data_IF_978642916032
#
_entry.id   IF_978642916032
#
_cell.length_a   1.000
_cell.length_b   1.000
_cell.length_c   1.000
_cell.angle_alpha   90.00
_cell.angle_beta   90.00
_cell.angle_gamma   90.00
#
_symmetry.space_group_name_H-M   'P 1'
#
loop_
_entity.id
_entity.type
_entity.pdbx_description
1 polymer ?
#
# COMPACT_ATOMS: atom_id res chain seq x y z
N UNK A 1 17.69 -17.86 7.05
CA UNK A 1 17.49 -17.22 6.52
C UNK A 1 16.41 -16.77 5.92
N UNK A 2 15.51 -16.96 6.01
CA UNK A 2 13.87 -16.36 5.42
C UNK A 2 13.63 -14.97 5.88
N UNK A 3 13.86 -15.40 7.58
CA UNK A 3 13.25 -14.66 8.49
C UNK A 3 14.91 -13.02 8.53
N UNK A 4 15.78 -14.00 8.25
CA UNK A 4 17.00 -12.71 8.04
C UNK A 4 16.32 -11.61 7.03
N UNK A 5 16.16 -11.98 5.77
CA UNK A 5 15.69 -11.35 4.41
C UNK A 5 14.43 -10.50 4.59
N UNK A 6 13.90 -10.77 5.38
CA UNK A 6 12.75 -10.27 5.67
C UNK A 6 13.01 -9.34 6.90
N UNK A 7 13.92 -9.57 7.78
CA UNK A 7 14.26 -8.61 8.86
C UNK A 7 14.79 -7.40 8.25
N UNK A 8 15.85 -7.56 7.41
CA UNK A 8 16.51 -6.79 6.26
C UNK A 8 15.44 -5.80 5.61
N UNK A 9 14.90 -6.37 4.62
CA UNK A 9 13.84 -5.15 4.07
C UNK A 9 12.82 -4.76 4.81
N UNK A 10 12.46 -5.27 6.00
CA UNK A 10 11.69 -4.63 6.82
C UNK A 10 12.39 -3.56 7.58
N UNK A 11 13.49 -3.79 8.24
CA UNK A 11 14.43 -2.47 9.20
C UNK A 11 14.93 -1.31 7.65
N UNK A 12 15.75 -1.95 6.94
CA UNK A 12 15.49 -0.65 5.80
C UNK A 12 14.80 0.13 5.23
N UNK A 13 13.71 -0.26 5.04
CA UNK A 13 11.97 0.27 4.76
C UNK A 13 11.87 1.39 6.25
N UNK A 14 11.83 0.83 7.20
CA UNK A 14 11.52 1.78 8.22
C UNK A 14 12.68 2.68 8.60
N UNK A 15 14.05 2.02 7.81
CA UNK A 15 14.75 3.26 8.02
C UNK A 15 14.71 4.48 7.62
N UNK A 16 14.45 4.08 6.02
CA UNK A 16 14.45 4.81 4.84
C UNK A 16 13.03 5.71 5.18
N UNK A 17 11.89 5.10 5.48
CA UNK A 17 11.08 5.70 5.75
C UNK A 17 11.11 6.90 6.72
N UNK A 18 11.86 6.65 8.01
CA UNK A 18 12.38 7.72 8.90
C UNK A 18 13.19 8.43 8.78
N UNK A 19 13.77 8.65 8.00
CA UNK A 19 14.86 9.61 7.13
C UNK A 19 13.95 10.35 6.43
N UNK A 20 12.60 9.76 5.56
CA UNK A 20 11.85 10.62 4.60
C UNK A 20 10.99 11.59 5.34
N UNK A 21 10.51 10.84 6.99
CA UNK A 21 9.53 11.77 7.31
C UNK A 21 10.77 12.65 8.12
N UNK A 22 11.79 12.88 8.66
CA UNK A 22 12.64 13.97 8.96
C UNK A 22 12.68 14.94 8.07
N UNK A 23 13.02 14.51 7.05
CA UNK A 23 13.62 15.78 5.84
C UNK A 23 12.32 16.46 4.88
N UNK A 24 11.47 15.45 4.93
CA UNK A 24 9.88 15.65 4.14
C UNK A 24 8.72 15.97 5.04
N UNK A 25 9.04 16.84 5.92
CA UNK A 25 8.06 17.38 7.02
C UNK A 25 6.49 17.81 6.37
N UNK A 26 6.75 18.07 5.25
CA UNK A 26 5.42 18.91 4.37
C UNK A 26 4.99 18.32 3.75
N UNK A 27 3.74 18.29 3.13
CA UNK A 27 3.43 17.54 1.91
C UNK A 27 3.79 17.49 1.02
N UNK A 28 4.49 16.92 0.00
CA UNK A 28 5.23 16.65 -1.06
C UNK A 28 4.75 16.10 -2.85
N UNK A 29 4.83 17.22 -3.74
CA UNK A 29 4.26 16.71 -4.91
C UNK A 29 2.61 16.80 -4.83
N UNK A 30 2.14 15.44 -4.85
CA UNK A 30 0.42 15.32 -4.85
C UNK A 30 -0.11 15.15 -3.65
N UNK A 31 1.44 15.13 -2.27
CA UNK A 31 0.49 15.23 -1.36
C UNK A 31 -0.24 16.28 -0.92
N UNK A 32 0.05 17.17 -1.65
CA UNK A 32 -0.84 18.92 -1.21
C UNK A 32 -2.02 18.70 -1.62
N UNK A 33 -2.61 17.66 -2.23
CA UNK A 33 -4.05 17.47 -2.84
C UNK A 33 -4.47 16.46 -1.44
N UNK A 34 -3.42 15.81 -1.78
CA UNK A 34 -4.09 14.12 -1.40
C UNK A 34 -4.39 14.08 0.80
N UNK A 35 -3.59 14.94 1.05
CA UNK A 35 -3.69 15.07 2.79
C UNK A 35 -4.58 15.99 2.72
N UNK A 36 -4.42 17.15 2.17
CA UNK A 36 -5.72 17.93 2.76
C UNK A 36 -7.49 17.37 2.77
N UNK A 37 -7.46 16.07 1.42
CA UNK A 37 -8.71 15.25 0.92
C UNK A 37 -8.60 14.10 2.24
N UNK A 38 -7.51 13.92 2.90
CA UNK A 38 -7.31 12.67 3.66
C UNK A 38 -7.63 13.62 4.92
N UNK A 39 -7.45 14.69 4.95
CA UNK A 39 -7.99 14.99 6.75
C UNK A 39 -9.71 15.30 6.84
N UNK A 40 -10.47 15.70 5.55
CA UNK A 40 -11.30 15.99 5.56
C UNK A 40 -12.30 14.37 5.74
N UNK A 41 -11.43 13.23 5.48
CA UNK A 41 -11.95 12.01 5.65
C UNK A 41 -12.04 11.70 7.08
N UNK A 42 -10.85 11.73 7.54
CA UNK A 42 -10.45 11.60 9.04
C UNK A 42 -11.32 12.68 9.66
N UNK A 43 -11.88 13.92 9.70
CA UNK A 43 -12.56 14.32 9.92
C UNK A 43 -14.53 14.34 9.86
N UNK A 44 -14.73 13.28 9.46
CA UNK A 44 -16.14 12.57 8.81
C UNK A 44 -16.62 13.38 7.49
N UNK A 45 -16.03 14.22 6.63
CA UNK A 45 -16.34 14.62 5.44
C UNK A 45 -16.31 14.00 4.32
N UNK A 46 -16.75 12.98 4.02
CA UNK A 46 -16.79 11.51 3.42
C UNK A 46 -17.63 12.36 1.43
N UNK A 47 -18.46 13.03 1.84
CA UNK A 47 -18.74 13.86 0.68
C UNK A 47 -17.95 15.17 0.05
N UNK A 48 -17.58 15.68 0.22
CA UNK A 48 -16.36 16.78 -0.40
C UNK A 48 -15.01 15.96 -0.81
N UNK A 49 -15.13 16.38 -2.02
CA UNK A 49 -14.40 16.27 -2.40
C UNK A 49 -13.36 17.40 -3.36
N UNK A 50 -11.74 17.63 -3.45
CA UNK A 50 -11.03 18.10 -4.24
C UNK A 50 -10.66 18.26 -5.69
N UNK A 51 -11.62 19.05 -6.43
CA UNK A 51 -11.76 18.69 -7.91
C UNK A 51 -10.02 18.43 -8.48
N UNK A 52 -9.46 18.77 -7.96
CA UNK A 52 -8.30 18.54 -8.54
C UNK A 52 -7.57 16.76 -8.21
N UNK A 53 -7.98 15.91 -7.73
CA UNK A 53 -7.80 14.65 -7.34
C UNK A 53 -8.69 13.87 -8.61
N UNK A 54 -8.10 13.13 -9.24
CA UNK A 54 -8.42 12.19 -10.41
C UNK A 54 -8.52 10.67 -9.81
N UNK A 55 -7.87 10.06 -9.10
CA UNK A 55 -7.98 8.92 -8.27
C UNK A 55 -9.28 8.75 -7.64
N UNK A 56 -9.74 7.64 -7.20
CA UNK A 56 -10.93 7.47 -6.50
C UNK A 56 -10.69 7.30 -4.69
N UNK A 57 -11.56 7.00 -3.85
CA UNK A 57 -11.00 7.05 -2.64
C UNK A 57 -10.51 6.48 -1.83
N UNK A 58 -10.12 5.28 -2.48
CA UNK A 58 -9.49 3.89 -1.60
C UNK A 58 -8.20 4.56 -0.93
N UNK A 59 -7.36 5.15 -1.23
CA UNK A 59 -6.20 5.82 -0.10
C UNK A 59 -6.71 5.95 1.10
N UNK A 60 -7.85 7.27 0.58
CA UNK A 60 -8.46 7.78 1.93
C UNK A 60 -9.27 6.99 2.77
N UNK A 61 -10.15 6.33 2.64
CA UNK A 61 -10.98 4.92 3.13
C UNK A 61 -9.79 4.17 3.76
N UNK A 62 -8.51 3.66 3.28
CA UNK A 62 -8.18 2.67 3.86
C UNK A 62 -7.59 3.58 5.21
N UNK A 63 -6.87 4.54 4.73
CA UNK A 63 -6.13 4.97 5.81
C UNK A 63 -7.16 5.42 6.95
N UNK A 64 -8.35 6.38 6.68
CA UNK A 64 -9.33 6.23 8.02
C UNK A 64 -9.47 4.68 8.53
N UNK A 65 -9.80 3.81 7.98
CA UNK A 65 -10.39 2.77 8.55
C UNK A 65 -8.70 2.06 9.38
N UNK A 66 -7.68 2.48 9.19
CA UNK A 66 -6.19 2.06 9.69
C UNK A 66 -6.29 3.10 11.16
N UNK A 67 -6.05 4.49 10.45
CA UNK A 67 -6.02 5.52 11.65
C UNK A 67 -6.71 5.99 12.88
N UNK A 68 -8.34 5.98 12.42
CA UNK A 68 -9.08 6.21 13.37
C UNK A 68 -9.60 5.27 14.54
N UNK A 69 -8.95 3.76 14.19
CA UNK A 69 -9.17 2.63 15.74
C UNK A 69 -8.05 2.76 16.02
N UNK A 70 -6.42 3.09 15.53
CA UNK A 70 -5.46 3.23 16.11
C UNK A 70 -5.52 4.45 16.98
N UNK A 71 -5.87 5.29 16.33
CA UNK A 71 -5.71 6.94 17.38
C UNK A 71 -6.75 7.04 18.05
N UNK A 72 -8.05 6.06 18.63
CA UNK A 72 -8.88 6.01 19.84
C UNK A 72 -8.19 4.55 20.77
N UNK A 73 -7.50 3.80 20.20
CA UNK A 73 -6.88 2.90 20.71
C UNK A 73 -5.96 3.22 21.55
N UNK A 74 -5.01 4.41 21.19
CA UNK A 74 -4.07 5.16 21.73
C UNK A 74 -3.91 6.19 22.70
N UNK A 75 -5.21 6.89 22.36
CA UNK A 75 -5.34 8.56 22.86
C UNK A 75 -4.81 9.43 22.06
N UNK A 76 -4.11 9.62 20.65
CA UNK A 76 -3.40 10.10 20.19
C UNK A 76 -4.04 10.80 18.58
N UNK A 77 -3.84 11.67 18.62
CA UNK A 77 -4.29 12.50 17.17
C UNK A 77 -3.20 12.37 16.09
N UNK A 78 -3.87 11.46 15.06
CA UNK A 78 -3.01 10.80 14.37
C UNK A 78 -3.17 11.77 12.70
N UNK A 79 -3.27 13.14 12.94
CA UNK A 79 -4.03 13.88 11.58
C UNK A 79 -2.83 14.54 10.97
N UNK A 80 -1.53 13.92 11.40
CA UNK A 80 -0.01 14.51 10.78
C UNK A 80 0.19 13.26 9.53
N UNK A 81 0.99 14.08 8.38
CA UNK A 81 0.94 13.48 7.78
C UNK A 81 1.71 12.04 7.25
N UNK A 82 2.60 12.15 8.51
CA UNK A 82 3.61 10.89 8.55
C UNK A 82 2.92 9.76 8.88
N UNK A 83 1.15 9.93 9.90
CA UNK A 83 0.80 8.73 9.70
C UNK A 83 -0.06 8.32 8.68
N UNK A 84 -0.68 9.18 7.71
CA UNK A 84 -1.25 8.63 6.36
C UNK A 84 -0.28 7.93 5.90
N UNK A 85 1.09 8.64 5.93
CA UNK A 85 1.82 8.00 5.09
C UNK A 85 2.51 6.49 5.44
N UNK A 86 2.08 5.85 6.68
CA UNK A 86 2.04 4.85 7.16
C UNK A 86 1.38 3.59 6.48
N UNK A 87 -0.18 4.39 5.50
CA UNK A 87 -1.11 3.73 5.11
C UNK A 87 -0.25 2.77 3.59
N UNK A 88 0.78 3.55 3.41
CA UNK A 88 1.53 3.37 1.93
C UNK A 88 2.58 1.94 2.46
N UNK A 89 3.04 2.24 3.49
CA UNK A 89 4.07 0.79 4.55
C UNK A 89 3.54 -0.79 4.65
N UNK A 90 1.89 0.04 5.29
CA UNK A 90 1.32 -1.29 5.02
C UNK A 90 0.75 -2.08 3.99
N UNK A 91 0.48 -1.38 2.95
CA UNK A 91 0.25 -1.97 1.43
C UNK A 91 1.52 -2.32 1.02
N UNK A 92 2.79 -1.52 1.23
CA UNK A 92 4.43 -2.24 0.64
C UNK A 92 4.32 -3.54 1.44
N UNK A 93 4.63 -3.74 2.62
CA UNK A 93 4.72 -5.19 3.02
C UNK A 93 3.82 -6.16 2.84
N UNK A 94 2.41 -5.36 2.34
CA UNK A 94 1.28 -6.38 1.79
C UNK A 94 2.28 -7.22 0.84
N UNK A 95 2.09 -5.88 0.21
CA UNK A 95 3.03 -6.65 -1.88
C UNK A 95 4.24 -7.40 -1.29
N UNK A 96 4.96 -7.09 -0.86
CA UNK A 96 5.93 -8.28 -0.13
C UNK A 96 5.89 -9.65 -0.16
N UNK A 97 4.89 -9.98 0.72
CA UNK A 97 4.05 -11.16 1.66
C UNK A 97 3.19 -11.81 0.23
N UNK A 98 2.44 -10.64 -1.07
CA UNK A 98 1.53 -11.36 -1.81
C UNK A 98 2.91 -11.70 -2.98
N UNK A 99 3.24 -11.19 -3.20
CA UNK A 99 4.74 -11.64 -4.06
C UNK A 99 5.71 -12.85 -4.00
N UNK A 100 6.04 -13.02 -2.26
CA UNK A 100 6.33 -14.29 -2.00
C UNK A 100 5.77 -15.00 -2.42
N UNK A 101 3.98 -15.13 -1.85
CA UNK A 101 3.14 -16.13 -1.96
C UNK A 101 2.36 -16.51 -3.01
N UNK A 102 3.02 -15.59 -4.34
CA UNK A 102 2.30 -16.02 -5.38
C UNK A 102 3.36 -16.89 -5.56
N UNK A 103 5.08 -16.28 -6.37
CA UNK A 103 6.30 -16.73 -6.59
C UNK A 103 6.21 -18.44 -6.10
N UNK A 104 5.54 -18.61 -4.57
CA UNK A 104 5.43 -19.97 -4.29
C UNK A 104 4.65 -20.57 -4.23
N UNK A 105 3.67 -19.94 -5.75
CA UNK A 105 2.63 -21.17 -6.36
C UNK A 105 3.44 -21.43 -7.67
N UNK A 106 3.99 -19.99 -7.85
CA UNK A 106 4.25 -20.09 -9.23
C UNK A 106 5.34 -21.35 -10.10
N UNK A 107 6.80 -20.71 -9.00
CA UNK A 107 8.15 -21.80 -8.63
C UNK A 107 8.11 -22.51 -8.23
N UNK A 108 7.26 -23.74 -7.94
CA UNK A 108 7.19 -24.67 -7.17
C UNK A 108 8.65 -25.54 -7.09
N UNK A 109 9.39 -25.52 -7.89
CA UNK A 109 10.82 -26.40 -8.06
C UNK A 109 12.01 -25.25 -7.64
N UNK A 110 11.62 -23.97 -7.11
CA UNK A 110 13.05 -23.07 -7.17
C UNK A 110 12.98 -23.20 -5.64
N UNK A 111 14.45 -22.90 -4.90
CA UNK A 111 14.65 -22.95 -3.87
C UNK A 111 13.95 -21.73 -3.10
N UNK A 112 13.57 -21.94 -1.93
CA UNK A 112 12.80 -20.93 -1.14
C UNK A 112 13.61 -19.68 -1.41
N UNK A 113 14.70 -19.13 -0.77
CA UNK A 113 15.55 -18.42 -0.71
C UNK A 113 15.78 -17.49 -2.04
N UNK A 114 15.67 -17.70 -3.27
CA UNK A 114 15.52 -17.25 -4.63
C UNK A 114 13.98 -16.69 -4.72
N UNK A 115 13.22 -17.40 -4.01
CA UNK A 115 11.47 -16.35 -4.29
C UNK A 115 11.32 -15.44 -3.63
N UNK A 116 12.10 -15.61 -1.95
CA UNK A 116 12.44 -14.45 -1.27
C UNK A 116 12.97 -13.35 -1.72
N UNK A 117 13.99 -13.85 -2.00
CA UNK A 117 14.96 -12.80 -2.65
C UNK A 117 14.60 -12.02 -3.96
N UNK A 118 13.69 -13.18 -4.80
CA UNK A 118 12.95 -12.20 -6.01
C UNK A 118 11.37 -11.36 -5.48
N UNK A 119 10.94 -11.41 -4.16
CA UNK A 119 9.93 -10.51 -3.75
C UNK A 119 10.84 -9.74 -3.84
N UNK A 120 11.62 -9.53 -2.34
CA UNK A 120 12.62 -8.37 -2.22
C UNK A 120 12.81 -7.63 -3.14
N UNK A 121 13.31 -8.18 -4.13
CA UNK A 121 14.04 -7.38 -5.70
C UNK A 121 12.61 -6.62 -6.23
N UNK A 122 11.70 -7.17 -6.34
CA UNK A 122 10.55 -6.81 -7.24
C UNK A 122 9.89 -5.64 -6.68
N UNK A 123 9.35 -5.61 -4.43
CA UNK A 123 9.08 -4.82 -3.98
C UNK A 123 9.88 -3.58 -3.72
N UNK A 124 11.37 -3.82 -4.09
CA UNK A 124 11.97 -2.82 -3.94
C UNK A 124 12.43 -2.58 -5.46
N UNK A 125 11.91 -2.35 -6.37
CA UNK A 125 11.73 -2.00 -7.57
C UNK A 125 11.25 -0.19 -7.79
N UNK A 126 12.50 0.20 -8.23
CA UNK A 126 12.75 2.12 -7.98
C UNK A 126 11.79 2.90 -8.08
N UNK A 127 10.44 2.53 -8.94
CA UNK A 127 9.70 3.40 -9.42
C UNK A 127 8.72 3.19 -8.34
N UNK A 128 8.20 1.88 -7.69
CA UNK A 128 7.00 1.62 -6.84
C UNK A 128 7.90 2.38 -4.95
N UNK A 129 9.19 1.27 -4.98
CA UNK A 129 9.26 1.65 -3.71
C UNK A 129 9.82 3.63 -3.30
N UNK A 130 9.95 4.49 -4.53
CA UNK A 130 9.84 5.71 -4.11
C UNK A 130 8.36 6.13 -3.30
N UNK A 131 7.72 5.83 -3.94
CA UNK A 131 6.20 6.07 -3.29
C UNK A 131 5.89 5.18 -2.18
N UNK A 132 6.34 4.08 -1.74
CA UNK A 132 6.20 3.59 -0.55
C UNK A 132 6.27 4.70 0.48
N UNK A 133 7.55 5.69 0.33
CA UNK A 133 7.33 6.36 1.51
C UNK A 133 7.01 7.87 1.62
N UNK A 134 5.61 8.20 1.05
CA UNK A 134 4.73 8.77 0.33
C UNK A 134 3.48 8.66 0.80
N UNK A 135 2.26 9.66 0.38
CA UNK A 135 0.91 9.20 1.04
C UNK A 135 0.58 9.03 -0.71
N UNK A 136 1.06 8.29 -1.33
CA UNK A 136 0.14 7.70 -2.51
C UNK A 136 -0.61 6.59 -3.07
N UNK A 137 -1.21 6.94 -4.43
CA UNK A 137 -2.60 5.58 -4.42
C UNK A 137 -1.70 4.31 -4.86
N UNK A 138 -0.67 3.94 -5.63
CA UNK A 138 0.12 3.44 -5.88
C UNK A 138 0.76 1.97 -5.59
N UNK A 139 0.97 2.17 -4.05
CA UNK A 139 0.87 1.00 -2.77
C UNK A 139 0.06 0.42 -2.71
N UNK A 140 -1.01 0.62 -2.64
CA UNK A 140 -2.44 0.24 -2.45
C UNK A 140 -2.93 -0.24 -3.79
N UNK A 141 -2.78 -0.01 -4.76
CA UNK A 141 -3.25 -0.10 -6.47
C UNK A 141 -2.96 -1.07 -6.30
N UNK A 142 -1.59 -1.94 -5.81
CA UNK A 142 -0.41 -2.94 -6.63
C UNK A 142 -0.93 -4.05 -5.65
N UNK A 143 -1.20 -3.65 -4.48
CA UNK A 143 -2.02 -5.03 -3.54
C UNK A 143 -2.83 -5.48 -3.43
N UNK A 144 -3.76 -4.45 -4.16
CA UNK A 144 -5.40 -5.32 -4.53
C UNK A 144 -5.12 -5.87 -5.94
N UNK A 145 -4.63 -5.57 -6.83
CA UNK A 145 -4.13 -5.96 -8.15
C UNK A 145 -3.29 -7.31 -7.88
N UNK A 146 -2.50 -7.62 -7.06
CA UNK A 146 -1.20 -9.09 -6.45
C UNK A 146 -2.96 -9.69 -5.63
N UNK A 147 -3.33 -9.14 -4.82
CA UNK A 147 -4.21 -10.18 -4.08
C UNK A 147 -5.97 -10.61 -5.00
N UNK A 148 -5.93 -9.81 -5.80
CA UNK A 148 -6.94 -10.98 -6.89
C UNK A 148 -6.10 -11.43 -7.26
N UNK A 149 -4.77 -11.26 -8.09
CA UNK A 149 -3.95 -12.21 -8.74
C UNK A 149 -4.08 -13.61 -8.26
N UNK A 150 -3.69 -13.67 -6.64
CA UNK A 150 -3.27 -14.35 -5.91
C UNK A 150 -4.67 -15.16 -5.53
N UNK A 151 -5.62 -15.06 -5.45
CA UNK A 151 -6.92 -15.70 -5.38
C UNK A 151 -7.83 -16.25 -6.55
N UNK A 152 -7.98 -15.10 -8.01
CA UNK A 152 -7.40 -16.30 -8.95
C UNK A 152 -6.33 -17.61 -8.88
N UNK A 153 -4.99 -17.35 -8.64
CA UNK A 153 -4.07 -18.69 -9.01
C UNK A 153 -4.62 -19.78 -8.02
N UNK A 154 -5.59 -19.28 -6.91
CA UNK A 154 -6.51 -20.21 -5.98
C UNK A 154 -7.67 -20.57 -6.55
N UNK A 155 -8.31 -20.30 -7.71
CA UNK A 155 -9.40 -20.50 -7.62
C UNK A 155 -11.26 -19.94 -6.97
N UNK A 156 -10.43 -18.87 -6.43
CA UNK A 156 -11.29 -18.24 -5.31
C UNK A 156 -11.88 -16.79 -6.07
N UNK A 157 -12.58 -17.26 -7.26
CA UNK A 157 -13.41 -16.33 -7.93
C UNK A 157 -13.83 -15.26 -7.30
N UNK A 158 -14.44 -15.22 -6.35
CA UNK A 158 -15.54 -14.19 -5.77
C UNK A 158 -14.57 -13.36 -4.73
N UNK A 159 -13.56 -13.52 -4.38
CA UNK A 159 -12.62 -12.76 -3.86
C UNK A 159 -11.08 -12.40 -4.12
N UNK A 160 -11.11 -13.00 -5.53
CA UNK A 160 -10.42 -12.30 -6.91
C UNK A 160 -11.07 -10.99 -7.23
N UNK A 161 -12.72 -11.11 -7.47
CA UNK A 161 -13.88 -9.84 -8.09
C UNK A 161 -13.74 -9.14 -7.26
N UNK A 162 -14.02 -9.24 -5.58
CA UNK A 162 -13.96 -8.24 -4.89
C UNK A 162 -12.48 -7.59 -4.76
N UNK A 163 -11.37 -8.25 -4.91
CA UNK A 163 -9.73 -7.20 -4.14
C UNK A 163 -9.65 -6.99 -6.07
N UNK A 164 -10.29 -7.24 -6.86
CA UNK A 164 -10.01 -6.51 -8.50
C UNK A 164 -11.03 -4.95 -8.00
N UNK A 165 -12.19 -5.15 -7.86
CA UNK A 165 -13.00 -4.04 -7.30
C UNK A 165 -12.52 -2.99 -6.81
N UNK A 166 -11.79 -3.52 -5.38
CA UNK A 166 -11.23 -2.48 -4.82
C UNK A 166 -9.94 -1.91 -5.49
N UNK A 167 -8.84 -2.63 -6.19
CA UNK A 167 -8.30 -2.06 -7.18
C UNK A 167 -8.27 -0.69 -7.76
N UNK A 168 -9.87 -1.05 -8.12
CA UNK A 168 -10.27 0.31 -8.87
C UNK A 168 -10.25 1.43 -8.00
N UNK A 169 -10.77 0.95 -6.74
CA UNK A 169 -10.77 2.10 -6.08
C UNK A 169 -9.99 3.52 -5.53
N UNK A 170 -8.37 2.29 -5.62
CA UNK A 170 -7.49 3.12 -5.84
C UNK A 170 -6.99 3.88 -7.13
N UNK A 171 -7.19 3.29 -7.83
CA UNK A 171 -6.79 3.39 -9.47
C UNK A 171 -7.61 2.99 -10.41
N UNK A 172 -8.51 4.55 -11.03
CA UNK A 172 -9.02 3.72 -12.38
C UNK A 172 -8.60 2.85 -13.71
N UNK A 173 -7.41 3.15 -13.67
CA UNK A 173 -6.71 2.77 -14.18
C UNK A 173 -6.21 1.20 -14.22
N UNK A 174 -6.88 0.60 -13.11
CA UNK A 174 -6.24 -0.76 -12.72
C UNK A 174 -7.90 -1.55 -13.10
N UNK A 175 -8.24 -1.27 -13.79
CA UNK A 175 -9.42 -1.81 -15.16
C UNK A 175 -9.12 -2.67 -15.94
N UNK A 176 -7.85 -2.45 -16.48
CA UNK A 176 -6.98 -2.76 -17.47
C UNK A 176 -6.65 -4.35 -16.78
N UNK A 177 -6.58 -4.65 -15.75
CA UNK A 177 -6.02 -5.76 -14.99
C UNK A 177 -6.92 -6.28 -14.30
N UNK A 178 -8.30 -6.30 -14.60
CA UNK A 178 -9.60 -6.84 -14.10
C UNK A 178 -9.96 -7.68 -15.15
N UNK A 179 -9.51 -8.58 -15.37
CA UNK A 179 -10.37 -9.62 -16.50
C UNK A 179 -10.38 -11.01 -16.47
#
# INVERSE_FOLDING_TARGET
MLKALTCIFVFFTFLIFSIVNVFVRKPYMDEIFHYPQALKYYNGSFFEWDPKITTPPGLYLSSVTILIPLSKLIEYDLRKIEYFRITNLFFTFGNFFLLYKILCLQHLKDEERFKIFSAMNISMFPVLYFFTFLYYTDCGSVFFVLLMYYWNKKYCFISAAIAGALSIFFRQTNIVWVF
#
